data_IF_471499293806
#
_entry.id   IF_471499293806
#
_cell.length_a   1.000
_cell.length_b   1.000
_cell.length_c   1.000
_cell.angle_alpha   90.00
_cell.angle_beta   90.00
_cell.angle_gamma   90.00
#
_symmetry.space_group_name_H-M   'P 1'
#
loop_
_entity.id
_entity.type
_entity.pdbx_description
1 polymer ?
#
# COMPACT_ATOMS: atom_id res chain seq x y z
N UNK A 1 10.84 26.78 40.82
CA UNK A 1 10.71 25.21 40.55
C UNK A 1 10.17 25.02 39.06
N UNK A 2 11.33 24.28 37.87
CA UNK A 2 10.48 23.79 36.47
C UNK A 2 9.72 22.74 36.63
N UNK A 3 8.73 23.32 35.93
CA UNK A 3 7.47 22.40 35.38
C UNK A 3 7.66 21.74 34.52
N UNK A 4 8.40 20.21 34.92
CA UNK A 4 8.81 18.98 34.01
C UNK A 4 7.23 18.57 33.39
N UNK A 5 7.25 18.15 31.71
CA UNK A 5 6.19 18.06 31.08
C UNK A 5 5.65 16.39 31.96
N UNK A 6 6.06 15.74 33.05
CA UNK A 6 6.18 14.54 33.63
C UNK A 6 5.17 14.82 35.07
N UNK A 7 5.24 15.95 35.72
CA UNK A 7 4.29 16.76 36.49
C UNK A 7 2.89 17.07 35.94
N UNK A 8 2.94 17.61 34.62
CA UNK A 8 1.90 18.21 34.46
C UNK A 8 0.74 17.12 34.01
N UNK A 9 1.33 15.39 32.91
CA UNK A 9 0.54 14.31 33.12
C UNK A 9 0.06 13.85 34.14
N UNK A 10 1.07 13.89 34.95
CA UNK A 10 0.52 13.07 36.23
C UNK A 10 -0.78 13.85 37.56
N UNK A 11 -0.92 15.19 37.13
CA UNK A 11 -1.84 15.91 37.35
C UNK A 11 -3.22 15.81 36.77
N UNK A 12 -3.44 15.50 35.86
CA UNK A 12 -4.53 15.34 35.00
C UNK A 12 -5.57 13.89 35.30
N UNK A 13 -4.91 12.93 36.20
CA UNK A 13 -5.36 11.45 36.07
C UNK A 13 -6.44 11.46 37.07
N UNK A 14 -6.46 11.91 38.24
CA UNK A 14 -7.52 11.37 39.51
C UNK A 14 -8.49 11.88 39.45
N UNK A 15 -9.35 12.90 38.71
CA UNK A 15 -10.66 12.75 38.51
C UNK A 15 -11.59 13.14 36.97
N UNK A 16 -10.39 12.83 36.27
CA UNK A 16 -11.10 12.90 34.61
C UNK A 16 -11.30 11.71 34.25
N UNK A 17 -10.77 10.38 34.24
CA UNK A 17 -9.57 9.28 33.73
C UNK A 17 -11.78 8.17 33.41
N UNK A 18 -12.24 8.38 33.67
CA UNK A 18 -13.83 7.53 33.32
C UNK A 18 -14.08 8.15 32.09
N UNK A 19 -14.41 9.34 31.95
CA UNK A 19 -14.80 9.91 30.72
C UNK A 19 -14.05 9.96 29.30
N UNK A 20 -12.92 9.53 29.14
CA UNK A 20 -11.85 9.32 28.43
C UNK A 20 -12.19 7.94 27.46
N UNK A 21 -12.57 6.85 28.53
CA UNK A 21 -11.85 5.75 27.67
C UNK A 21 -12.88 5.31 26.68
N UNK A 22 -13.62 6.21 26.40
CA UNK A 22 -14.71 6.03 25.41
C UNK A 22 -14.75 7.27 23.94
N UNK A 23 -13.59 7.85 24.34
CA UNK A 23 -13.36 8.55 22.82
C UNK A 23 -12.71 8.46 21.95
N UNK A 24 -13.60 7.29 21.31
CA UNK A 24 -12.90 6.94 19.52
C UNK A 24 -12.09 7.87 18.42
N UNK A 25 -11.41 8.54 19.09
CA UNK A 25 -10.66 9.49 17.97
C UNK A 25 -10.22 8.94 16.58
N UNK A 26 -11.07 9.40 15.88
CA UNK A 26 -11.24 8.66 14.44
C UNK A 26 -9.49 8.79 13.69
N UNK A 27 -9.04 7.95 13.19
CA UNK A 27 -7.66 7.82 12.62
C UNK A 27 -8.12 8.32 11.47
N UNK A 28 -7.62 9.90 11.15
CA UNK A 28 -7.56 10.11 10.04
C UNK A 28 -6.34 9.55 9.20
N UNK A 29 -6.47 9.20 8.33
CA UNK A 29 -5.81 8.48 7.50
C UNK A 29 -5.03 9.55 6.03
N UNK A 30 -4.56 10.21 6.67
CA UNK A 30 -3.89 11.41 6.36
C UNK A 30 -2.54 11.63 6.02
N UNK A 31 -1.52 11.47 5.21
CA UNK A 31 0.17 11.53 4.68
C UNK A 31 0.52 12.79 3.62
N UNK A 32 1.87 13.18 4.32
CA UNK A 32 2.28 14.49 3.24
C UNK A 32 2.46 13.58 2.03
N UNK A 33 2.37 14.13 1.09
CA UNK A 33 3.10 13.59 -0.16
C UNK A 33 4.61 14.03 -0.07
N UNK A 34 5.38 12.84 -0.78
CA UNK A 34 6.69 12.29 -0.47
C UNK A 34 7.74 11.57 -1.02
N UNK A 35 8.82 12.28 -1.42
CA UNK A 35 9.30 11.86 -2.79
C UNK A 35 10.83 11.31 -2.52
N UNK A 36 10.49 10.14 -1.87
CA UNK A 36 11.40 9.08 -1.70
C UNK A 36 11.52 8.09 -2.04
N UNK A 37 12.46 7.42 -2.43
CA UNK A 37 12.36 6.10 -3.41
C UNK A 37 12.02 4.97 -2.11
N UNK A 38 11.71 4.04 -2.30
CA UNK A 38 11.82 2.69 -1.60
C UNK A 38 11.54 1.50 -2.15
N UNK A 39 12.24 0.45 -1.88
CA UNK A 39 12.69 -0.84 -3.04
C UNK A 39 10.86 -1.53 -2.36
N UNK A 40 10.41 -2.44 -3.74
CA UNK A 40 8.91 -2.33 -4.01
C UNK A 40 8.09 -1.45 -3.59
N UNK A 41 8.30 0.23 -3.91
CA UNK A 41 7.64 1.12 -3.45
C UNK A 41 7.57 1.68 -4.56
N UNK A 42 6.94 1.86 -6.37
CA UNK A 42 7.10 2.97 -6.85
C UNK A 42 6.21 3.69 -7.19
N UNK A 43 6.83 5.10 -7.01
CA UNK A 43 5.71 6.38 -6.86
C UNK A 43 5.64 7.12 -7.77
N UNK A 44 4.85 7.53 -8.47
CA UNK A 44 4.31 8.72 -9.45
C UNK A 44 3.43 9.63 -8.78
N UNK A 45 3.45 10.55 -9.18
CA UNK A 45 2.20 11.84 -9.63
C UNK A 45 1.56 11.61 -10.68
N UNK A 46 0.39 11.86 -10.67
CA UNK A 46 -0.93 11.87 -11.98
C UNK A 46 -1.93 13.35 -11.13
N UNK A 47 -1.28 14.08 -12.17
CA UNK A 47 -1.90 15.84 -11.36
C UNK A 47 -1.68 16.00 -9.95
N UNK A 48 -2.34 16.02 -9.24
CA UNK A 48 -2.02 16.54 -8.33
C UNK A 48 -2.20 15.28 -6.91
N UNK A 49 -2.84 14.10 -7.73
CA UNK A 49 -2.48 13.17 -7.27
C UNK A 49 -1.29 12.12 -6.90
N UNK A 50 -0.73 11.62 -5.64
CA UNK A 50 0.69 10.94 -5.33
C UNK A 50 -0.36 9.07 -5.70
N UNK A 51 0.34 8.77 -6.54
CA UNK A 51 0.42 7.02 -6.44
C UNK A 51 1.41 6.37 -6.00
N UNK A 52 1.33 5.33 -5.08
CA UNK A 52 2.61 4.46 -4.68
C UNK A 52 2.12 3.38 -5.05
N UNK A 53 2.55 2.40 -6.44
CA UNK A 53 2.79 0.74 -6.73
C UNK A 53 3.57 0.41 -5.52
N UNK A 54 2.74 -0.68 -4.69
CA UNK A 54 3.68 -1.17 -3.43
C UNK A 54 3.90 -2.79 -4.34
N UNK A 55 4.75 -3.46 -4.36
CA UNK A 55 4.98 -4.80 -4.67
C UNK A 55 4.80 -5.62 -3.51
N UNK A 56 4.33 -6.67 -3.52
CA UNK A 56 3.79 -7.78 -2.39
C UNK A 56 4.19 -9.13 -2.76
N UNK A 57 5.38 -9.20 -3.92
CA UNK A 57 5.84 -10.50 -4.63
C UNK A 57 4.83 -10.65 -5.52
N UNK A 58 5.04 -11.93 -5.72
CA UNK A 58 5.46 -12.58 -7.06
C UNK A 58 4.39 -14.09 -7.23
N UNK A 59 3.48 -14.08 -7.93
CA UNK A 59 3.33 -15.64 -8.30
C UNK A 59 3.40 -16.28 -9.83
N UNK A 60 3.86 -17.61 -9.60
CA UNK A 60 3.89 -18.16 -10.83
C UNK A 60 2.59 -18.89 -11.29
N UNK A 61 2.02 -18.24 -12.76
CA UNK A 61 0.65 -18.47 -13.25
C UNK A 61 0.88 -19.98 -14.33
N UNK A 62 0.30 -21.19 -14.29
CA UNK A 62 0.64 -21.87 -15.16
C UNK A 62 -0.48 -21.33 -16.86
N UNK A 63 0.62 -22.02 -17.64
CA UNK A 63 -0.53 -21.72 -18.83
C UNK A 63 -1.73 -22.20 -19.09
N UNK A 64 -2.50 -23.21 -18.33
CA UNK A 64 -3.46 -23.65 -18.07
C UNK A 64 -4.60 -22.98 -17.66
N UNK A 65 -4.17 -21.87 -17.11
CA UNK A 65 -5.27 -20.98 -15.97
C UNK A 65 -5.94 -20.01 -16.92
N UNK A 66 -4.59 -19.73 -18.32
CA UNK A 66 -5.38 -18.31 -19.54
C UNK A 66 -6.26 -19.51 -20.15
N UNK A 67 -7.46 -18.91 -20.23
CA UNK A 67 -9.16 -19.28 -20.53
C UNK A 67 -8.89 -18.96 -22.45
N UNK A 68 -9.10 -19.59 -23.09
CA UNK A 68 -9.19 -18.81 -24.46
C UNK A 68 -8.03 -18.20 -25.19
N UNK A 69 -6.64 -18.97 -25.16
CA UNK A 69 -5.99 -18.99 -25.68
C UNK A 69 -5.36 -20.16 -26.08
N UNK A 70 -4.46 -20.31 -27.33
CA UNK A 70 -4.33 -21.66 -28.00
C UNK A 70 -2.65 -21.56 -27.60
N UNK A 71 -2.37 -22.95 -27.41
CA UNK A 71 -0.13 -23.22 -26.90
C UNK A 71 0.56 -22.39 -27.64
N UNK A 72 -0.03 -22.61 -29.34
CA UNK A 72 1.14 -21.82 -30.37
C UNK A 72 0.93 -20.41 -30.18
N UNK A 73 0.10 -19.47 -30.11
CA UNK A 73 -0.32 -18.22 -29.81
C UNK A 73 0.47 -17.51 -28.42
N UNK A 74 0.32 -18.56 -27.27
CA UNK A 74 0.70 -18.41 -25.95
C UNK A 74 2.62 -18.24 -26.08
N UNK A 75 3.03 -19.22 -26.96
CA UNK A 75 4.14 -19.33 -27.32
C UNK A 75 4.92 -18.01 -28.10
N UNK A 76 4.69 -18.06 -28.96
CA UNK A 76 4.22 -16.83 -29.85
C UNK A 76 4.12 -15.69 -29.49
N UNK A 77 3.26 -15.19 -28.58
CA UNK A 77 3.70 -14.05 -27.75
C UNK A 77 4.19 -13.83 -26.65
N UNK A 78 4.76 -15.18 -26.16
CA UNK A 78 6.14 -15.00 -25.01
C UNK A 78 7.19 -14.63 -25.46
N UNK A 79 7.46 -15.30 -26.97
CA UNK A 79 8.92 -15.09 -27.40
C UNK A 79 8.39 -13.34 -28.00
N UNK A 80 7.58 -13.33 -28.79
CA UNK A 80 7.51 -11.61 -28.88
C UNK A 80 7.64 -10.32 -27.78
N UNK A 81 7.34 -10.81 -26.53
CA UNK A 81 7.49 -10.13 -25.59
C UNK A 81 9.09 -10.58 -24.38
N UNK A 82 9.69 -11.47 -25.14
CA UNK A 82 10.89 -11.62 -24.81
C UNK A 82 11.19 -12.46 -23.46
N UNK A 83 9.52 -13.49 -23.17
CA UNK A 83 9.52 -14.40 -22.13
C UNK A 83 9.65 -15.74 -22.56
N UNK A 84 10.19 -16.23 -21.53
CA UNK A 84 10.32 -18.09 -21.52
C UNK A 84 8.69 -18.58 -21.64
N UNK A 85 8.60 -19.77 -22.50
CA UNK A 85 7.56 -20.04 -22.48
C UNK A 85 7.33 -21.24 -21.42
N UNK A 86 5.50 -21.15 -20.94
CA UNK A 86 5.40 -22.14 -19.75
C UNK A 86 4.88 -21.34 -18.83
N UNK A 87 4.96 -21.43 -17.52
CA UNK A 87 4.39 -20.50 -16.20
C UNK A 87 5.11 -19.29 -16.29
N UNK A 88 4.30 -18.27 -15.80
CA UNK A 88 4.42 -17.10 -16.38
C UNK A 88 4.31 -16.54 -14.77
N UNK A 89 5.97 -15.38 -14.47
CA UNK A 89 5.65 -15.19 -13.25
C UNK A 89 5.03 -13.57 -13.14
N UNK A 90 4.03 -13.61 -12.56
CA UNK A 90 2.79 -11.97 -12.68
C UNK A 90 3.29 -11.64 -10.99
N UNK A 91 3.71 -10.50 -11.01
CA UNK A 91 3.73 -9.29 -9.66
C UNK A 91 2.87 -9.60 -9.31
N UNK A 92 2.44 -8.91 -7.52
CA UNK A 92 1.47 -9.07 -7.09
C UNK A 92 1.11 -7.46 -6.63
N UNK A 93 0.68 -6.59 -6.83
CA UNK A 93 0.88 -5.37 -6.16
C UNK A 93 -0.63 -4.77 -5.62
N UNK A 94 -0.44 -3.75 -4.75
CA UNK A 94 -1.08 -2.63 -4.27
C UNK A 94 -0.88 -1.42 -4.71
N UNK A 95 -1.83 -0.56 -4.87
CA UNK A 95 -1.88 1.18 -5.14
C UNK A 95 -1.91 1.79 -3.51
N UNK A 96 -1.37 2.28 -3.57
CA UNK A 96 -1.52 3.22 -2.28
C UNK A 96 -1.83 5.07 -2.94
N UNK A 97 -3.39 5.69 -2.95
CA UNK A 97 -2.78 6.93 -3.62
C UNK A 97 -3.26 7.94 -2.48
N UNK A 98 -2.50 8.61 -2.28
CA UNK A 98 -2.66 9.99 -1.57
C UNK A 98 -3.46 11.24 -2.44
N UNK A 99 -4.62 11.56 -1.59
CA UNK A 99 -5.37 12.72 -2.55
C UNK A 99 -4.83 13.78 -2.03
N UNK A 100 -4.60 13.83 -0.78
CA UNK A 100 -3.91 15.28 0.00
C UNK A 100 -4.30 14.96 1.04
N UNK A 101 -5.69 15.19 1.64
CA UNK A 101 -6.55 14.96 3.04
C UNK A 101 -7.08 13.95 2.65
N UNK A 102 -6.71 12.69 2.22
CA UNK A 102 -7.05 10.89 1.66
C UNK A 102 -6.11 10.49 1.79
N UNK A 103 -5.98 9.65 2.20
CA UNK A 103 -5.14 8.06 1.89
C UNK A 103 -6.19 7.14 1.67
N UNK A 104 -5.81 6.45 0.25
CA UNK A 104 -6.45 5.10 0.10
C UNK A 104 -6.00 3.88 -0.45
N UNK A 105 -5.69 2.74 0.34
CA UNK A 105 -5.32 1.80 0.08
C UNK A 105 -6.14 0.75 -1.27
N UNK A 106 -5.99 0.59 -2.36
CA UNK A 106 -6.78 -0.29 -3.33
C UNK A 106 -6.06 -1.57 -2.76
N UNK A 107 -7.04 -2.42 -2.82
CA UNK A 107 -6.28 -3.95 -2.40
C UNK A 107 -5.10 -3.98 -1.71
N UNK A 108 -4.42 -4.98 -1.03
CA UNK A 108 -3.82 -5.21 -0.26
C UNK A 108 -2.52 -6.28 -0.06
N UNK A 109 -2.65 -6.91 -1.31
CA UNK A 109 -1.52 -8.44 -0.95
C UNK A 109 -2.38 -9.84 -0.97
N UNK A 110 -1.30 -10.31 -0.50
CA UNK A 110 -1.61 -11.82 -0.12
C UNK A 110 -1.27 -11.82 1.47
#
# INVERSE_FOLDING_TARGET
MPLSRRHFLAGAGLTGGTLLANVSVPALARAPLVDAATLGALRRNVGSVQVTALLDGYIDIGSELVIGLAEADAKRLAGASFQKPGPRRAPVNAYLINLGDRLVLVDAGT
#
